data_IF_213330853410
#
_entry.id   IF_213330853410
#
_cell.length_a   1.000
_cell.length_b   1.000
_cell.length_c   1.000
_cell.angle_alpha   90.00
_cell.angle_beta   90.00
_cell.angle_gamma   90.00
#
_symmetry.space_group_name_H-M   'P 1'
#
loop_
_entity.id
_entity.type
_entity.pdbx_description
1 polymer ?
#
# COMPACT_ATOMS: atom_id res chain seq x y z
N UNK A 1 -2.41 22.89 1.15
CA UNK A 1 -4.16 23.40 0.94
C UNK A 1 -5.01 22.82 1.97
N UNK A 2 -5.31 21.88 2.45
CA UNK A 2 -6.04 21.32 3.28
C UNK A 2 -5.68 21.87 5.01
N UNK A 3 -4.44 21.36 4.96
CA UNK A 3 -3.78 22.14 6.45
C UNK A 3 -4.09 23.67 6.82
N UNK A 4 -4.06 24.55 5.62
CA UNK A 4 -4.22 26.11 6.45
C UNK A 4 -5.40 25.96 6.60
N UNK A 5 -6.57 25.52 5.41
CA UNK A 5 -7.73 25.79 5.67
C UNK A 5 -8.38 25.40 6.98
N UNK A 6 -8.01 23.71 7.10
CA UNK A 6 -8.34 23.63 8.98
C UNK A 6 -7.65 24.33 9.83
N UNK A 7 -6.29 25.07 10.04
CA UNK A 7 -5.84 25.81 10.89
C UNK A 7 -6.79 27.10 10.93
N UNK A 8 -7.27 27.57 9.95
CA UNK A 8 -7.85 28.97 9.81
C UNK A 8 -9.46 28.54 10.41
N UNK A 9 -9.91 27.71 10.04
CA UNK A 9 -11.50 26.91 10.83
C UNK A 9 -11.26 26.37 12.24
N UNK A 10 -9.99 25.91 12.43
CA UNK A 10 -9.58 25.35 13.87
C UNK A 10 -10.33 26.27 14.97
N UNK A 11 -11.64 25.69 15.25
CA UNK A 11 -12.09 26.40 16.76
C UNK A 11 -11.42 25.86 17.81
N UNK A 12 -10.09 25.21 18.14
CA UNK A 12 -9.51 25.12 19.40
C UNK A 12 -7.75 25.97 18.73
N UNK A 13 -8.15 27.47 19.65
CA UNK A 13 -7.76 28.61 19.59
C UNK A 13 -6.14 28.32 20.25
N UNK A 14 -6.03 27.39 21.81
CA UNK A 14 -5.02 27.28 22.62
C UNK A 14 -4.72 25.75 22.87
N UNK A 15 -4.15 25.25 21.79
CA UNK A 15 -3.60 23.63 21.23
C UNK A 15 -2.75 23.25 23.03
N UNK A 16 -3.43 22.53 23.91
CA UNK A 16 -3.17 21.65 24.88
C UNK A 16 -1.90 20.65 24.23
N UNK A 17 -1.06 20.25 25.09
CA UNK A 17 -0.19 19.50 24.88
C UNK A 17 -1.01 17.94 24.89
N UNK A 18 -0.69 16.83 24.08
CA UNK A 18 -1.72 15.42 24.59
C UNK A 18 -0.04 14.27 24.66
N UNK A 19 -0.16 13.71 24.76
CA UNK A 19 0.83 12.66 24.98
C UNK A 19 -0.10 11.37 23.97
N UNK A 20 1.03 10.81 23.71
CA UNK A 20 1.11 10.06 22.11
C UNK A 20 -0.16 8.48 22.93
N UNK A 21 -1.39 8.43 22.00
CA UNK A 21 -1.97 7.22 22.91
C UNK A 21 -1.23 5.95 22.29
N UNK A 22 -0.04 4.70 22.98
CA UNK A 22 -0.02 3.79 22.39
C UNK A 22 -0.78 2.54 23.12
N UNK A 23 -1.25 1.66 21.99
CA UNK A 23 -1.72 0.42 22.12
C UNK A 23 -0.72 -0.85 22.20
N UNK A 24 -1.24 -2.06 22.78
CA UNK A 24 -0.02 -2.64 22.42
C UNK A 24 -0.29 -3.14 24.07
N UNK A 25 -0.11 -4.63 23.99
CA UNK A 25 -0.04 -5.52 25.41
C UNK A 25 -1.82 -5.97 25.93
N UNK A 26 -2.40 -6.45 24.77
CA UNK A 26 -3.52 -6.70 25.39
C UNK A 26 -4.94 -6.06 25.33
N UNK A 27 -4.20 -4.40 25.15
CA UNK A 27 -5.27 -3.34 25.08
C UNK A 27 -6.28 -3.66 23.69
N UNK A 28 -7.87 -3.77 23.79
CA UNK A 28 -8.72 -3.55 22.61
C UNK A 28 -8.62 -2.52 22.20
N UNK A 29 -8.14 -2.51 20.81
CA UNK A 29 -8.02 -1.50 19.69
C UNK A 29 -9.31 -0.07 19.67
N UNK A 30 -10.66 -0.71 19.89
CA UNK A 30 -11.71 0.62 19.65
C UNK A 30 -11.74 1.56 20.98
N UNK A 31 -10.67 1.12 21.91
CA UNK A 31 -10.97 2.13 23.29
C UNK A 31 -9.67 2.80 22.74
N UNK A 32 -8.42 2.28 22.62
CA UNK A 32 -6.99 3.42 21.90
C UNK A 32 -7.58 4.30 20.82
N UNK A 33 -8.14 3.60 20.08
CA UNK A 33 -8.79 4.63 19.00
C UNK A 33 -9.60 5.33 19.16
N UNK A 34 -10.38 5.12 20.28
CA UNK A 34 -11.34 6.47 20.91
C UNK A 34 -10.85 7.36 21.37
N UNK A 35 -9.80 6.95 22.01
CA UNK A 35 -8.91 7.67 23.04
C UNK A 35 -8.05 8.55 22.73
N UNK A 36 -7.87 8.06 21.41
CA UNK A 36 -7.02 8.67 20.11
C UNK A 36 -7.05 10.16 19.01
N UNK A 37 -8.69 9.61 19.09
CA UNK A 37 -9.31 10.14 18.52
C UNK A 37 -9.96 11.43 19.12
N UNK A 38 -9.95 11.14 20.49
CA UNK A 38 -10.69 11.99 21.19
C UNK A 38 -9.20 13.19 21.76
N UNK A 39 -8.32 12.99 21.58
CA UNK A 39 -6.88 13.67 21.91
C UNK A 39 -6.20 14.71 20.78
N UNK A 40 -6.71 13.55 19.57
CA UNK A 40 -6.41 14.12 18.33
C UNK A 40 -7.77 15.39 18.37
N UNK A 41 -8.96 15.32 18.39
CA UNK A 41 -10.04 16.38 18.68
C UNK A 41 -10.02 18.12 19.64
N UNK A 42 -9.37 17.12 20.57
CA UNK A 42 -8.61 18.28 21.41
C UNK A 42 -7.32 20.08 21.07
N UNK A 43 -7.40 19.26 20.00
CA UNK A 43 -5.93 19.79 19.08
C UNK A 43 -6.75 20.44 17.38
N UNK A 44 -7.74 19.57 17.42
CA UNK A 44 -7.97 20.05 15.72
C UNK A 44 -9.62 19.89 15.87
N UNK A 45 -10.15 20.58 15.53
CA UNK A 45 -11.74 20.49 15.53
C UNK A 45 -11.96 21.82 13.94
N UNK A 46 -12.65 21.22 13.47
CA UNK A 46 -12.97 22.18 12.15
C UNK A 46 -13.65 21.21 11.07
N UNK A 47 -14.60 21.87 10.48
CA UNK A 47 -15.24 21.02 9.17
C UNK A 47 -14.15 20.06 8.56
N UNK A 48 -13.05 20.72 8.16
CA UNK A 48 -12.06 19.53 7.21
C UNK A 48 -11.45 18.69 8.35
N UNK A 49 -11.68 18.21 9.63
CA UNK A 49 -11.60 16.93 10.49
C UNK A 49 -13.16 15.77 9.76
N UNK A 50 -14.00 17.10 10.53
CA UNK A 50 -15.31 16.08 10.43
C UNK A 50 -15.60 15.74 9.14
N UNK A 51 -14.82 16.53 7.55
CA UNK A 51 -15.76 15.77 6.09
C UNK A 51 -14.58 14.76 5.61
N UNK A 52 -13.23 15.33 6.38
CA UNK A 52 -12.15 14.74 5.35
C UNK A 52 -11.06 14.43 6.15
N UNK A 53 -11.08 13.87 7.58
CA UNK A 53 -10.17 12.84 8.21
C UNK A 53 -10.61 11.95 8.92
N UNK A 54 -9.76 10.80 8.72
CA UNK A 54 -10.03 9.74 9.27
C UNK A 54 -9.46 9.25 10.06
N UNK A 55 -8.87 7.43 10.87
CA UNK A 55 -7.73 7.77 11.32
C UNK A 55 -7.11 5.82 10.67
N UNK A 56 -6.21 6.14 10.47
CA UNK A 56 -5.13 4.25 10.50
C UNK A 56 -4.34 3.91 11.51
N UNK A 57 -5.18 2.86 11.36
CA UNK A 57 -4.31 1.72 12.49
C UNK A 57 -2.81 0.90 11.49
N UNK A 58 -2.29 1.65 12.61
CA UNK A 58 -0.76 1.87 12.43
C UNK A 58 -0.17 0.37 13.68
N UNK A 59 0.21 -0.61 12.76
CA UNK A 59 1.12 -1.79 13.82
C UNK A 59 2.31 -1.99 13.25
N UNK A 60 3.23 -1.93 13.89
CA UNK A 60 5.10 -1.92 14.16
C UNK A 60 5.08 -3.16 14.83
N UNK A 61 5.49 -4.13 14.16
CA UNK A 61 6.65 -5.14 15.49
C UNK A 61 7.71 -5.67 15.31
N UNK A 62 8.67 -5.44 15.98
CA UNK A 62 9.91 -5.15 16.13
C UNK A 62 10.45 -6.53 15.87
N UNK A 63 11.52 -6.89 14.80
CA UNK A 63 11.88 -7.71 14.65
C UNK A 63 13.21 -8.56 15.63
N UNK A 64 13.42 -7.92 16.37
CA UNK A 64 14.91 -8.12 17.30
C UNK A 64 13.71 -8.81 18.56
N UNK A 65 12.79 -7.52 19.13
CA UNK A 65 12.45 -8.06 20.34
C UNK A 65 10.78 -8.61 20.45
N UNK A 66 10.12 -8.91 19.43
CA UNK A 66 9.02 -9.04 19.15
C UNK A 66 7.80 -7.94 19.66
N UNK A 67 8.25 -7.07 20.06
CA UNK A 67 7.47 -5.78 20.95
C UNK A 67 6.41 -5.45 19.96
N UNK A 68 5.20 -5.53 20.03
CA UNK A 68 4.08 -5.12 19.17
C UNK A 68 3.90 -3.36 19.52
N UNK A 69 3.87 -2.61 18.34
CA UNK A 69 3.65 -1.08 19.30
C UNK A 69 2.15 -0.82 17.88
N UNK A 70 1.35 -0.70 18.29
CA UNK A 70 0.09 0.22 17.91
C UNK A 70 -0.44 1.54 18.02
N UNK A 71 -0.69 2.12 16.89
CA UNK A 71 -0.80 4.04 16.74
C UNK A 71 -1.98 3.82 15.87
N UNK A 72 -2.98 4.76 16.36
CA UNK A 72 -4.29 5.06 15.85
C UNK A 72 -3.85 6.78 15.15
N UNK A 73 -3.44 6.94 13.76
CA UNK A 73 -2.49 8.01 13.26
C UNK A 73 -3.82 8.77 12.18
N UNK A 74 -4.17 10.07 12.47
CA UNK A 74 -5.19 10.54 11.91
C UNK A 74 -4.47 10.82 10.54
N UNK A 75 -5.22 10.65 8.85
CA UNK A 75 -5.24 10.92 7.71
C UNK A 75 -6.02 12.15 7.29
N UNK A 76 -5.82 12.39 6.28
CA UNK A 76 -6.32 13.20 5.34
C UNK A 76 -6.80 12.77 4.05
N UNK A 77 -5.59 11.88 3.64
CA UNK A 77 -5.47 11.60 2.29
C UNK A 77 -5.17 10.19 2.15
N UNK A 78 -5.49 9.34 1.29
CA UNK A 78 -4.65 7.89 1.62
C UNK A 78 -4.05 7.42 -0.11
N UNK A 79 -2.28 7.87 -0.20
CA UNK A 79 -1.96 7.21 -1.17
C UNK A 79 -2.13 5.45 -1.35
N UNK A 80 -2.66 5.25 -2.25
CA UNK A 80 -2.80 3.51 -2.82
C UNK A 80 -1.69 3.33 -3.66
N UNK A 81 -1.20 2.05 -3.32
CA UNK A 81 0.00 1.74 -4.66
C UNK A 81 -0.85 1.21 -5.78
N UNK A 82 -0.16 1.99 -6.89
CA UNK A 82 -0.80 0.93 -7.97
C UNK A 82 -0.22 -0.26 -8.70
N UNK A 83 -1.53 -1.35 -8.35
CA UNK A 83 -1.21 -2.66 -8.32
C UNK A 83 0.19 -3.17 -10.00
N UNK A 84 1.19 -3.30 -9.55
CA UNK A 84 1.80 -3.72 -10.71
C UNK A 84 3.52 -3.01 -11.23
N UNK A 85 3.62 -1.51 -10.38
CA UNK A 85 4.41 -0.87 -10.12
C UNK A 85 5.63 -0.94 -9.33
N UNK A 86 5.58 -1.91 -8.18
CA UNK A 86 7.04 -2.23 -6.94
C UNK A 86 6.21 -2.41 -5.78
N UNK A 87 4.61 -2.27 -5.59
CA UNK A 87 4.48 -2.77 -4.50
C UNK A 87 4.30 -3.84 -4.83
N UNK A 88 4.51 -4.60 -2.98
CA UNK A 88 4.47 -5.81 -2.35
C UNK A 88 3.23 -7.03 -2.67
N UNK A 89 2.69 -7.25 -3.98
CA UNK A 89 1.89 -8.45 -4.37
C UNK A 89 1.94 -8.72 -5.50
N UNK A 90 2.11 -10.17 -5.47
CA UNK A 90 2.11 -11.26 -6.56
C UNK A 90 3.33 -11.73 -7.27
N UNK A 91 4.08 -12.33 -6.60
CA UNK A 91 5.17 -13.48 -7.19
C UNK A 91 4.39 -13.67 -8.78
N UNK A 92 3.94 -13.16 -9.42
CA UNK A 92 2.71 -14.04 -10.66
C UNK A 92 2.60 -12.23 -11.26
N UNK A 93 3.34 -11.49 -11.09
CA UNK A 93 3.64 -10.47 -12.40
C UNK A 93 4.24 -11.02 -13.54
N UNK A 94 3.39 -11.14 -14.81
CA UNK A 94 3.77 -11.38 -15.91
C UNK A 94 3.95 -10.49 -16.54
N UNK A 95 4.92 -11.07 -17.93
CA UNK A 95 4.72 -9.53 -19.03
C UNK A 95 4.69 -10.29 -20.11
N UNK A 96 3.96 -9.35 -21.09
CA UNK A 96 3.84 -9.80 -22.63
C UNK A 96 5.09 -9.61 -23.26
N UNK A 97 5.58 -10.97 -23.99
CA UNK A 97 7.07 -10.48 -25.04
C UNK A 97 6.81 -11.12 -26.59
N UNK A 98 6.78 -10.20 -27.37
CA UNK A 98 6.52 -10.82 -28.84
C UNK A 98 7.98 -11.65 -29.08
N UNK A 99 7.68 -13.14 -29.53
CA UNK A 99 8.48 -14.10 -29.65
C UNK A 99 8.78 -14.77 -31.03
N UNK A 100 9.82 -14.35 -31.63
CA UNK A 100 9.36 -15.14 -33.29
C UNK A 100 10.45 -16.38 -33.43
N UNK A 101 9.45 -17.65 -33.89
CA UNK A 101 9.91 -18.95 -33.50
C UNK A 101 10.60 -19.39 -35.53
N UNK A 102 11.22 -19.64 -35.33
CA UNK A 102 12.27 -19.97 -36.52
C UNK A 102 12.61 -21.48 -36.24
N UNK A 103 11.69 -22.59 -37.26
CA UNK A 103 11.30 -24.15 -36.95
C UNK A 103 12.39 -24.90 -38.16
N UNK A 104 13.71 -25.25 -37.69
CA UNK A 104 14.19 -26.38 -39.09
C UNK A 104 13.51 -27.50 -39.08
N UNK A 105 13.89 -27.66 -40.59
CA UNK A 105 14.55 -26.89 -41.43
C UNK A 105 14.25 -26.06 -42.29
N UNK A 106 14.69 -25.18 -42.91
CA UNK A 106 14.85 -23.89 -43.40
C UNK A 106 14.05 -23.47 -44.02
N UNK A 107 12.60 -24.22 -44.47
CA UNK A 107 11.77 -23.50 -45.05
C UNK A 107 10.24 -23.67 -44.69
N UNK A 108 9.92 -23.59 -43.58
CA UNK A 108 9.12 -22.85 -42.40
C UNK A 108 8.89 -21.35 -42.45
N UNK A 109 7.81 -20.55 -42.77
CA UNK A 109 8.17 -19.19 -42.55
C UNK A 109 7.97 -18.99 -41.16
N UNK A 110 8.77 -17.91 -40.23
CA UNK A 110 8.76 -17.21 -39.09
C UNK A 110 7.55 -17.09 -38.43
N UNK A 111 7.15 -17.71 -37.54
CA UNK A 111 5.89 -17.69 -36.90
C UNK A 111 6.08 -16.34 -35.48
N UNK A 112 5.55 -15.81 -35.69
CA UNK A 112 5.53 -14.22 -34.57
C UNK A 112 4.21 -14.67 -33.49
N UNK A 113 4.54 -15.09 -32.14
CA UNK A 113 3.82 -14.75 -31.36
C UNK A 113 3.94 -14.55 -29.76
N UNK A 114 2.88 -14.10 -29.06
CA UNK A 114 2.80 -13.26 -27.97
C UNK A 114 2.75 -14.58 -26.79
N UNK A 115 3.78 -14.46 -25.74
CA UNK A 115 3.64 -15.11 -24.90
C UNK A 115 3.87 -14.23 -23.87
N UNK A 116 3.25 -14.65 -22.08
CA UNK A 116 3.64 -14.16 -20.96
C UNK A 116 4.47 -14.56 -19.96
N UNK A 117 5.50 -14.00 -19.73
CA UNK A 117 6.39 -14.79 -18.85
C UNK A 117 6.62 -14.09 -17.88
N UNK A 118 6.57 -14.86 -16.72
CA UNK A 118 7.00 -14.00 -15.41
C UNK A 118 8.19 -13.07 -15.55
N UNK A 119 7.85 -11.94 -14.83
CA UNK A 119 8.55 -10.83 -14.81
C UNK A 119 9.81 -11.06 -14.07
N UNK A 120 9.98 -12.49 -13.24
CA UNK A 120 11.30 -12.61 -12.94
C UNK A 120 11.91 -14.28 -13.71
N UNK A 121 10.86 -14.66 -14.32
CA UNK A 121 11.29 -15.66 -15.18
C UNK A 121 12.65 -15.62 -15.65
N UNK A 122 12.97 -17.08 -16.28
CA UNK A 122 14.28 -17.17 -16.76
C UNK A 122 14.22 -17.86 -18.16
N UNK A 123 14.99 -18.08 -18.95
CA UNK A 123 15.06 -18.18 -20.61
C UNK A 123 14.10 -19.85 -20.14
N UNK A 124 13.94 -20.35 -19.37
CA UNK A 124 13.26 -21.74 -19.95
C UNK A 124 12.01 -21.65 -19.43
N UNK A 125 11.82 -20.92 -19.07
CA UNK A 125 10.07 -20.39 -18.63
C UNK A 125 9.27 -19.59 -19.85
N UNK A 126 10.47 -18.53 -20.83
CA UNK A 126 10.03 -18.73 -21.98
C UNK A 126 9.81 -19.51 -22.70
N UNK A 127 10.79 -20.49 -22.82
CA UNK A 127 10.71 -21.33 -23.89
C UNK A 127 9.59 -22.55 -23.71
N UNK A 128 9.01 -22.73 -22.49
CA UNK A 128 8.08 -23.48 -21.77
C UNK A 128 6.67 -22.26 -22.55
N UNK A 129 6.41 -21.22 -21.57
CA UNK A 129 5.68 -20.44 -22.96
C UNK A 129 5.48 -20.76 -24.13
N UNK A 130 6.55 -20.48 -25.06
CA UNK A 130 6.70 -20.45 -26.46
C UNK A 130 6.18 -22.01 -26.74
N UNK A 131 6.37 -22.95 -26.35
CA UNK A 131 6.49 -24.54 -26.45
C UNK A 131 4.68 -24.74 -25.96
N UNK A 132 3.91 -23.88 -24.75
CA UNK A 132 2.86 -23.85 -24.63
C UNK A 132 1.94 -23.18 -25.78
N UNK A 133 2.89 -22.02 -26.42
CA UNK A 133 1.70 -21.08 -27.03
C UNK A 133 1.55 -21.71 -28.62
N UNK A 134 3.09 -22.75 -29.23
CA UNK A 134 2.65 -22.86 -30.71
C UNK A 134 3.00 -24.47 -30.78
#
# INVERSE_FOLDING_TARGET
MMDGIHEDLNRVKKKPYTEVVEGGDGKPDHKVAAEAWRRHLMRNDSLIVDRCQGMLRSHLTCPVCDHESVTFDPYMSLSLPIAGAGGKRGAHASRKIEVTVVRLPPGTPPTTLWVSVPLQGNVEDLREAVAEAG
#
